data_IF_857668651513
#
_entry.id   IF_857668651513
#
_cell.length_a   1.000
_cell.length_b   1.000
_cell.length_c   1.000
_cell.angle_alpha   90.00
_cell.angle_beta   90.00
_cell.angle_gamma   90.00
#
_symmetry.space_group_name_H-M   'P 1'
#
loop_
_entity.id
_entity.type
_entity.pdbx_description
1 polymer ?
#
# COMPACT_ATOMS: atom_id res chain seq x y z
N UNK A 1 -3.36 50.41 20.38
CA UNK A 1 -3.23 49.24 18.77
C UNK A 1 -1.99 48.60 18.09
N UNK A 2 -0.74 48.47 18.77
CA UNK A 2 0.48 47.63 18.10
C UNK A 2 -0.03 46.14 18.51
N UNK A 3 -0.52 45.98 19.95
CA UNK A 3 -0.15 44.59 20.40
C UNK A 3 -1.29 43.20 18.95
N UNK A 4 -2.25 43.95 18.50
CA UNK A 4 -3.15 42.77 17.97
C UNK A 4 -2.41 42.56 16.28
N UNK A 5 -1.59 43.93 15.75
CA UNK A 5 -1.12 42.97 14.58
C UNK A 5 0.12 42.12 14.53
N UNK A 6 0.84 42.25 15.79
CA UNK A 6 1.38 41.02 15.88
C UNK A 6 1.22 39.96 16.01
N UNK A 7 0.06 39.67 17.19
CA UNK A 7 -0.55 38.04 17.12
C UNK A 7 -1.10 37.71 15.51
N UNK A 8 -1.66 38.39 14.65
CA UNK A 8 -2.40 38.83 13.37
C UNK A 8 -0.96 38.02 12.73
N UNK A 9 -0.16 38.71 12.59
CA UNK A 9 1.32 38.18 12.04
C UNK A 9 2.07 36.92 12.01
N UNK A 10 1.83 36.62 13.29
CA UNK A 10 2.80 35.40 14.23
C UNK A 10 1.41 34.38 14.05
N UNK A 11 0.61 34.39 13.96
CA UNK A 11 -0.63 33.32 12.90
C UNK A 11 -0.63 33.09 12.08
N UNK A 12 -0.54 33.97 11.01
CA UNK A 12 0.18 33.62 9.71
C UNK A 12 1.31 33.12 9.53
N UNK A 13 2.02 33.19 10.05
CA UNK A 13 3.68 32.91 9.92
C UNK A 13 3.18 31.35 10.15
N UNK A 14 2.66 30.82 11.43
CA UNK A 14 2.78 29.76 12.06
C UNK A 14 1.95 28.91 10.54
N UNK A 15 0.78 29.47 10.32
CA UNK A 15 0.29 29.12 9.35
C UNK A 15 0.68 28.33 7.95
N UNK A 16 1.43 29.60 7.30
CA UNK A 16 2.59 29.31 6.31
C UNK A 16 3.57 28.07 6.75
N UNK A 17 3.86 27.92 8.01
CA UNK A 17 5.09 27.14 8.33
C UNK A 17 4.08 25.68 7.88
N UNK A 18 3.28 25.75 8.93
CA UNK A 18 1.90 24.40 8.84
C UNK A 18 2.10 24.16 7.39
N UNK A 19 1.57 25.04 6.26
CA UNK A 19 1.63 24.51 5.26
C UNK A 19 2.55 23.67 4.37
N UNK A 20 4.09 24.65 4.54
CA UNK A 20 5.10 24.07 3.64
C UNK A 20 5.88 22.84 4.43
N UNK A 21 4.99 22.44 5.79
CA UNK A 21 5.54 21.17 6.13
C UNK A 21 4.82 20.23 5.81
N UNK A 22 3.28 20.40 5.50
CA UNK A 22 2.41 19.68 4.93
C UNK A 22 2.74 19.42 3.47
N UNK A 23 3.34 20.22 2.70
CA UNK A 23 3.59 20.29 1.01
C UNK A 23 4.98 19.25 1.29
N UNK A 24 5.74 19.47 2.16
CA UNK A 24 7.25 18.70 2.39
C UNK A 24 6.64 17.14 2.61
N UNK A 25 6.39 17.02 3.49
CA UNK A 25 5.69 15.76 3.39
C UNK A 25 5.04 15.01 2.36
N UNK A 26 4.57 15.90 2.14
CA UNK A 26 3.30 15.21 0.61
C UNK A 26 4.44 15.17 -0.63
N UNK A 27 5.29 16.22 -0.76
CA UNK A 27 6.54 15.49 -2.00
C UNK A 27 7.73 14.50 -1.40
N UNK A 28 7.90 14.29 -0.35
CA UNK A 28 8.72 13.50 0.41
C UNK A 28 8.18 12.06 0.49
N UNK A 29 6.54 11.98 0.04
CA UNK A 29 6.16 10.23 0.05
C UNK A 29 6.11 9.80 -1.30
N UNK A 30 7.30 9.02 -1.23
CA UNK A 30 7.53 8.07 -3.12
C UNK A 30 5.97 7.29 -2.65
N UNK A 31 5.52 7.63 -3.84
CA UNK A 31 4.52 6.37 -4.31
C UNK A 31 5.02 5.06 -4.59
N UNK A 32 4.37 4.48 -5.03
CA UNK A 32 4.50 2.77 -4.77
C UNK A 32 5.04 2.88 -6.00
N UNK A 33 5.06 4.02 -7.55
CA UNK A 33 5.16 4.30 -8.25
C UNK A 33 6.59 3.06 -9.17
N UNK A 34 7.15 2.94 -8.29
CA UNK A 34 8.36 1.84 -9.18
C UNK A 34 7.44 0.45 -8.53
N UNK A 35 6.50 -0.04 -8.54
CA UNK A 35 5.87 -1.38 -8.98
C UNK A 35 6.34 -1.66 -10.35
N UNK A 36 7.65 -1.33 -10.29
CA UNK A 36 8.37 -1.58 -11.23
C UNK A 36 8.80 -3.16 -11.42
N UNK A 37 6.97 -3.90 -11.98
CA UNK A 37 7.37 -5.01 -12.55
C UNK A 37 8.51 -5.09 -13.85
N UNK A 38 9.69 -5.74 -13.63
CA UNK A 38 10.70 -5.78 -14.20
C UNK A 38 10.77 -4.84 -15.55
N UNK A 39 10.89 -3.35 -15.00
CA UNK A 39 10.45 -2.29 -16.26
C UNK A 39 9.40 -2.41 -17.27
N UNK A 40 9.05 -3.45 -17.73
CA UNK A 40 7.75 -3.37 -17.90
C UNK A 40 6.12 -3.01 -17.51
N UNK A 41 5.76 -2.32 -18.12
CA UNK A 41 4.59 -1.15 -17.58
C UNK A 41 3.64 -2.57 -18.09
N UNK A 42 3.45 -3.66 -17.11
CA UNK A 42 2.07 -4.58 -17.86
C UNK A 42 0.86 -3.94 -17.44
N UNK A 43 -0.17 -4.27 -18.46
CA UNK A 43 -1.35 -3.78 -18.90
C UNK A 43 -2.51 -4.95 -17.68
N UNK A 44 -3.59 -3.97 -17.19
CA UNK A 44 -4.43 -4.96 -16.53
C UNK A 44 -4.62 -5.97 -17.64
N UNK A 45 -5.20 -6.18 -18.68
CA UNK A 45 -5.36 -6.97 -19.07
C UNK A 45 -4.07 -8.23 -19.40
N UNK A 46 -2.89 -7.73 -19.21
CA UNK A 46 -2.34 -8.81 -19.18
C UNK A 46 -1.80 -9.63 -17.39
N UNK A 47 -2.92 -9.24 -16.90
CA UNK A 47 -2.77 -9.94 -15.24
C UNK A 47 -4.26 -11.11 -15.45
N UNK A 48 -3.59 -12.44 -14.89
CA UNK A 48 -4.56 -13.54 -14.69
C UNK A 48 -5.13 -13.75 -13.96
N UNK A 49 -4.89 -13.25 -12.81
CA UNK A 49 -5.41 -13.54 -11.33
C UNK A 49 -4.39 -12.61 -9.95
N UNK A 50 -5.13 -12.34 -9.58
CA UNK A 50 -4.84 -11.52 -7.77
C UNK A 50 -4.64 -12.40 -6.82
N UNK A 51 -3.68 -13.31 -6.00
CA UNK A 51 -3.99 -14.05 -4.98
C UNK A 51 -3.35 -13.14 -3.67
N UNK A 52 -4.18 -13.07 -2.64
CA UNK A 52 -4.29 -12.70 -2.04
C UNK A 52 -3.81 -13.85 -0.22
N UNK A 53 -2.36 -13.77 0.53
CA UNK A 53 -2.74 -14.61 1.60
C UNK A 53 -2.47 -13.88 2.94
N UNK A 54 -3.17 -13.97 3.74
CA UNK A 54 -3.56 -13.25 5.13
C UNK A 54 -3.45 -14.40 6.28
N UNK A 55 -1.83 -13.96 6.78
CA UNK A 55 -1.58 -14.56 8.21
C UNK A 55 -2.70 -14.60 9.41
N UNK A 56 -3.14 -15.58 9.95
CA UNK A 56 -4.02 -15.58 11.49
C UNK A 56 -2.98 -16.37 12.45
N UNK A 57 -3.86 -15.93 13.71
CA UNK A 57 -2.87 -16.68 14.69
C UNK A 57 -2.52 -18.58 14.35
N UNK A 58 -3.90 -18.72 13.94
CA UNK A 58 -3.94 -20.50 13.54
C UNK A 58 -3.56 -20.85 11.75
N UNK A 59 -2.86 -19.83 11.00
CA UNK A 59 -2.04 -20.05 9.91
C UNK A 59 -2.30 -19.63 9.18
N UNK A 60 -2.87 -19.69 7.68
CA UNK A 60 -2.81 -18.73 6.20
C UNK A 60 -4.69 -19.01 5.99
N UNK A 61 -4.84 -17.83 5.15
CA UNK A 61 -5.84 -17.95 4.88
C UNK A 61 -5.97 -17.12 3.39
N UNK A 62 -6.68 -17.56 2.29
CA UNK A 62 -6.11 -17.71 0.88
C UNK A 62 -7.18 -16.93 0.33
N UNK A 63 -6.99 -15.91 -0.83
CA UNK A 63 -8.03 -15.46 -1.41
C UNK A 63 -7.57 -15.39 -2.63
N UNK A 64 -8.75 -15.25 -3.45
CA UNK A 64 -8.32 -15.45 -5.21
C UNK A 64 -9.37 -14.69 -5.81
N UNK A 65 -8.72 -13.88 -6.87
CA UNK A 65 -9.56 -13.29 -7.97
C UNK A 65 -8.91 -13.02 -9.81
N UNK A 66 -9.70 -13.46 -10.54
CA UNK A 66 -9.73 -13.51 -11.64
C UNK A 66 -10.80 -12.59 -12.56
N UNK A 67 -11.65 -12.19 -11.90
CA UNK A 67 -12.70 -10.60 -11.64
C UNK A 67 -11.68 -9.43 -12.55
N UNK A 68 -11.47 -8.95 -13.27
CA UNK A 68 -10.90 -8.18 -14.60
C UNK A 68 -11.47 -6.20 -13.23
N UNK A 69 -12.66 -6.25 -13.12
CA UNK A 69 -13.19 -5.32 -12.02
C UNK A 69 -12.59 -4.88 -10.79
N UNK A 70 -12.46 -5.99 -10.27
CA UNK A 70 -11.89 -6.52 -8.93
C UNK A 70 -10.26 -6.20 -8.75
N UNK A 71 -9.68 -7.10 -10.14
CA UNK A 71 -7.93 -6.67 -10.06
C UNK A 71 -7.96 -5.00 -10.48
N UNK A 72 -8.40 -4.41 -11.03
CA UNK A 72 -8.58 -3.14 -11.73
C UNK A 72 -8.56 -1.97 -10.49
N UNK A 73 -9.58 -2.47 -9.38
CA UNK A 73 -9.83 -1.83 -8.26
C UNK A 73 -8.38 -2.09 -7.20
N UNK A 74 -7.54 -3.31 -7.20
CA UNK A 74 -6.55 -3.56 -6.67
C UNK A 74 -5.39 -3.33 -7.11
N UNK A 75 -5.47 -2.79 -8.30
CA UNK A 75 -4.24 -2.47 -8.74
C UNK A 75 -3.97 -1.20 -8.75
N UNK A 76 -4.78 -0.11 -8.95
CA UNK A 76 -5.41 1.09 -8.27
C UNK A 76 -5.01 1.43 -7.10
N UNK A 77 -5.46 0.48 -5.92
CA UNK A 77 -5.51 1.10 -4.53
C UNK A 77 -4.09 0.41 -4.47
N UNK A 78 -3.49 -0.35 -4.78
CA UNK A 78 -1.54 -0.45 -5.01
C UNK A 78 -0.91 0.58 -5.10
N UNK A 79 -1.48 1.32 -6.69
CA UNK A 79 -0.78 2.30 -7.48
C UNK A 79 -0.30 3.79 -6.18
N UNK A 80 -1.87 3.76 -5.74
CA UNK A 80 -2.06 4.79 -4.70
C UNK A 80 -1.79 5.23 -3.35
N UNK A 81 -0.70 3.72 -3.06
CA UNK A 81 -0.36 3.57 -1.77
C UNK A 81 1.07 4.60 -2.03
N UNK A 82 1.09 5.27 -0.96
CA UNK A 82 2.60 5.76 -0.48
C UNK A 82 3.51 5.36 0.33
N UNK A 83 4.93 5.58 -0.17
CA UNK A 83 5.84 5.19 0.78
C UNK A 83 6.50 6.18 1.52
N UNK A 84 6.72 5.95 2.83
CA UNK A 84 6.93 7.33 3.84
C UNK A 84 8.38 6.64 4.13
N UNK A 85 8.91 6.83 5.20
CA UNK A 85 10.31 6.76 5.65
C UNK A 85 10.74 5.34 6.24
N UNK A 86 11.94 4.93 6.39
CA UNK A 86 12.36 3.29 6.56
C UNK A 86 11.74 3.25 8.09
N UNK A 87 11.91 2.32 9.06
CA UNK A 87 10.92 1.93 9.72
C UNK A 87 11.80 0.78 10.69
N UNK A 88 12.24 0.55 11.92
CA UNK A 88 13.37 -0.34 12.03
C UNK A 88 12.11 -0.78 13.87
N UNK A 89 11.06 -1.78 12.86
CA UNK A 89 10.25 -1.89 14.12
C UNK A 89 10.38 -3.81 14.17
N UNK A 90 10.15 -4.53 14.40
CA UNK A 90 10.03 -5.81 14.30
C UNK A 90 8.24 -5.97 14.91
N UNK A 91 7.68 -6.86 13.75
CA UNK A 91 6.07 -6.47 14.37
C UNK A 91 5.58 -8.26 14.31
N UNK A 92 4.64 -8.21 15.59
CA UNK A 92 4.17 -9.41 15.40
C UNK A 92 2.83 -9.60 15.05
N UNK A 93 2.31 -8.86 14.39
CA UNK A 93 1.09 -8.20 13.85
C UNK A 93 1.06 -9.23 12.62
N UNK A 94 -0.23 -9.94 11.68
CA UNK A 94 -0.40 -10.56 10.65
C UNK A 94 -0.29 -9.78 9.78
N UNK A 95 0.56 -10.52 8.77
CA UNK A 95 0.61 -9.81 7.40
C UNK A 95 -0.28 -10.09 6.20
N UNK A 96 -0.28 -9.69 5.35
CA UNK A 96 -1.06 -9.91 3.94
C UNK A 96 0.04 -9.68 2.96
N UNK A 97 0.13 -10.59 2.00
CA UNK A 97 0.96 -10.72 0.43
C UNK A 97 -0.50 -10.39 -0.38
N UNK A 98 0.12 -9.87 -1.43
CA UNK A 98 -1.03 -9.70 -2.71
C UNK A 98 0.15 -10.52 -3.74
N UNK A 99 0.07 -11.41 -4.46
CA UNK A 99 0.97 -11.74 -5.54
C UNK A 99 -0.18 -11.55 -6.46
N UNK A 100 0.10 -10.79 -7.81
CA UNK A 100 -0.09 -10.73 -9.18
C UNK A 100 0.59 -11.93 -10.32
N UNK A 101 -0.39 -12.40 -10.60
CA UNK A 101 0.05 -13.14 -11.66
C UNK A 101 -0.40 -12.92 -12.96
N UNK A 102 0.69 -13.31 -13.62
CA UNK A 102 0.51 -12.64 -15.23
C UNK A 102 0.37 -13.41 -16.46
N UNK A 103 0.15 -13.48 -17.52
CA UNK A 103 -0.39 -14.28 -18.73
C UNK A 103 1.31 -15.32 -18.89
N UNK A 104 2.33 -14.44 -18.92
CA UNK A 104 3.64 -14.69 -18.99
C UNK A 104 4.51 -16.02 -18.16
N UNK A 105 3.11 -15.48 -17.17
CA UNK A 105 3.49 -16.95 -16.02
C UNK A 105 4.45 -15.87 -14.77
N UNK A 106 4.96 -14.95 -14.95
CA UNK A 106 6.17 -13.89 -14.11
C UNK A 106 4.95 -13.42 -12.94
N UNK A 107 5.32 -13.28 -11.90
CA UNK A 107 4.36 -13.17 -10.53
C UNK A 107 5.34 -11.68 -10.12
N UNK A 108 4.14 -11.20 -9.47
CA UNK A 108 4.65 -9.99 -8.69
C UNK A 108 4.22 -10.19 -7.15
N UNK A 109 4.87 -9.80 -6.04
CA UNK A 109 4.65 -10.17 -4.40
C UNK A 109 4.50 -9.05 -3.60
N UNK A 110 3.42 -8.29 -3.14
CA UNK A 110 3.66 -7.41 -2.18
C UNK A 110 3.26 -7.57 -0.78
N UNK A 111 4.43 -7.44 0.36
CA UNK A 111 3.75 -7.95 1.20
C UNK A 111 3.53 -6.61 2.19
N UNK A 112 2.49 -6.54 2.98
CA UNK A 112 2.24 -5.53 4.18
C UNK A 112 1.56 -6.06 5.00
N UNK A 113 2.33 -5.48 6.42
CA UNK A 113 2.06 -5.53 7.89
C UNK A 113 1.88 -4.32 8.21
N UNK A 114 0.47 -4.66 9.01
CA UNK A 114 0.06 -3.65 9.97
C UNK A 114 -0.31 -2.50 8.70
N UNK A 115 0.13 -1.26 8.75
CA UNK A 115 0.70 0.04 7.97
C UNK A 115 1.92 0.04 7.47
N UNK A 116 2.50 -0.40 6.82
CA UNK A 116 3.87 -0.81 6.58
C UNK A 116 3.85 -2.21 5.68
N UNK A 117 4.81 -1.10 4.57
CA UNK A 117 5.21 -1.94 3.15
C UNK A 117 6.83 -2.61 3.37
N UNK A 118 7.16 -4.49 2.97
CA UNK A 118 8.22 -4.57 3.66
C UNK A 118 8.89 -5.28 1.86
N UNK A 119 9.94 -4.43 1.80
CA UNK A 119 10.68 -4.67 0.58
C UNK A 119 11.97 -5.09 1.22
N UNK A 120 12.86 -6.37 0.64
CA UNK A 120 14.40 -6.67 1.50
C UNK A 120 14.08 -6.95 2.70
N UNK A 121 13.55 -7.07 3.79
CA UNK A 121 13.37 -7.29 4.47
C UNK A 121 14.00 -5.69 5.90
N UNK A 122 13.63 -4.85 4.73
CA UNK A 122 13.50 -3.30 5.55
C UNK A 122 11.55 -2.60 5.13
N UNK A 123 11.07 -2.22 6.09
CA UNK A 123 9.45 -2.16 6.81
C UNK A 123 9.72 -0.32 6.35
N UNK A 124 8.92 -0.02 5.34
CA UNK A 124 8.51 1.71 5.07
C UNK A 124 7.33 1.60 5.81
N UNK A 125 7.01 3.11 6.20
CA UNK A 125 5.67 3.32 6.55
C UNK A 125 4.69 3.40 5.51
N UNK A 126 3.54 3.11 5.05
CA UNK A 126 2.77 3.71 4.14
C UNK A 126 1.32 4.37 3.96
N UNK A 127 1.06 5.19 3.66
CA UNK A 127 0.07 6.60 3.67
C UNK A 127 -1.19 5.28 2.44
N UNK A 128 -2.57 6.06 3.03
CA UNK A 128 -4.02 5.37 1.84
C UNK A 128 -3.86 3.80 1.75
N UNK A 129 -3.17 2.72 2.71
CA UNK A 129 -3.17 1.12 2.61
C UNK A 129 -4.70 0.72 3.10
N UNK A 130 -5.53 1.37 4.02
CA UNK A 130 -6.32 1.17 3.91
C UNK A 130 -7.65 1.27 3.16
N UNK A 131 -7.62 1.72 1.79
CA UNK A 131 -8.33 1.53 0.71
C UNK A 131 -7.97 0.01 0.24
N UNK A 132 -6.56 -0.64 0.25
CA UNK A 132 -6.86 -1.78 -0.27
C UNK A 132 -6.88 -3.08 0.75
N UNK A 133 -6.98 -2.27 1.86
CA UNK A 133 -7.40 -3.19 3.11
C UNK A 133 -9.16 -3.58 3.05
N UNK A 134 -9.81 -2.68 2.41
CA UNK A 134 -11.01 -2.53 2.16
C UNK A 134 -11.67 -3.30 1.56
N UNK A 135 -10.93 -3.41 0.08
CA UNK A 135 -11.23 -4.44 -0.93
C UNK A 135 -12.01 -6.12 -0.47
N UNK A 136 -12.92 -6.26 -0.51
CA UNK A 136 -13.29 -7.65 -0.49
C UNK A 136 -12.53 -8.50 -1.77
N UNK A 137 -11.81 -9.67 -1.32
CA UNK A 137 -11.26 -10.58 -2.07
C UNK A 137 -12.13 -11.64 -1.84
N UNK A 138 -12.77 -12.63 -2.76
CA UNK A 138 -13.12 -13.77 -2.92
C UNK A 138 -11.95 -14.89 -1.94
N UNK A 139 -12.76 -15.45 -0.52
CA UNK A 139 -12.07 -16.52 0.24
C UNK A 139 -12.04 -17.23 -0.92
N UNK A 140 -10.68 -18.16 -1.44
CA UNK A 140 -10.49 -19.29 -1.99
C UNK A 140 -10.80 -20.62 -1.07
N UNK A 141 -11.83 -21.51 -1.96
CA UNK A 141 -12.07 -22.44 -1.16
C UNK A 141 -10.83 -23.85 -1.72
N UNK A 142 -9.73 -23.88 -0.05
CA UNK A 142 -8.83 -25.01 -0.64
C UNK A 142 -9.37 -26.22 -0.32
N UNK A 143 -9.49 -26.69 -1.66
CA UNK A 143 -10.13 -28.34 -1.39
C UNK A 143 -8.63 -29.37 -0.89
N UNK A 144 -8.66 -29.39 0.46
CA UNK A 144 -7.63 -30.28 0.92
C UNK A 144 -8.48 -31.61 0.33
N UNK A 145 -7.84 -31.93 -0.40
CA UNK A 145 -7.74 -33.66 -1.09
C UNK A 145 -6.66 -34.24 0.22
N UNK A 146 -6.73 -34.82 1.35
CA UNK A 146 -6.15 -35.97 1.79
C UNK A 146 -5.18 -36.90 1.08
#
# INVERSE_FOLDING_TARGET
>A
MKKGHYVLLISIICLIAIMIIYFLIKNNCKKIDNITINNNQYEIEQIVSIKMKEETEGGYIYYKTENKELIQQIIEALKNIQIGGKVNLTFSDNGRYYTIEYYDGTTATYYFQSNYYNKDNVNYETYNYNKLKKINIPKESINYNP
#
